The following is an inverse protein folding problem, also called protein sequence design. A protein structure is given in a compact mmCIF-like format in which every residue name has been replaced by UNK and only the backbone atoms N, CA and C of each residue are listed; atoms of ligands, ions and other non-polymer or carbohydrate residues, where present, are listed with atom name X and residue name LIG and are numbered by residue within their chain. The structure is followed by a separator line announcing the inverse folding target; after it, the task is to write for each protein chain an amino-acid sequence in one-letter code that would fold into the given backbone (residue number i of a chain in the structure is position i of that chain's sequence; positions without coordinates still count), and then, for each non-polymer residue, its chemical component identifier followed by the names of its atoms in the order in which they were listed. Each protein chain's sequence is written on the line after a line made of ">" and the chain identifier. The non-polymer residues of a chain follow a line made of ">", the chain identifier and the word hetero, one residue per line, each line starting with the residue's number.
data_IF_063018132428
#
_entry.id   IF_063018132428
#
_cell.length_a   1.000
_cell.length_b   1.000
_cell.length_c   1.000
_cell.angle_alpha   90.00
_cell.angle_beta   90.00
_cell.angle_gamma   90.00
#
_symmetry.space_group_name_H-M   'P 1'
#
loop_
_entity.id
_entity.type
_entity.pdbx_description
1 polymer ?
#
# COMPACT_ATOMS: atom_id res chain seq x y z
N UNK A 1 -4.83 28.16 -4.24
CA UNK A 1 -4.42 28.34 -4.15
C UNK A 1 -4.10 26.70 -3.14
N UNK A 2 -3.91 27.03 -3.07
CA UNK A 2 -3.94 25.53 -2.34
C UNK A 2 -3.63 25.03 -2.94
N UNK A 3 -4.04 24.47 -3.56
CA UNK A 3 -4.31 22.77 -4.32
C UNK A 3 -2.86 22.58 -4.76
N UNK A 4 -1.69 23.37 -5.44
CA UNK A 4 -0.77 23.01 -5.79
C UNK A 4 0.05 22.43 -4.96
N UNK A 5 -0.52 22.94 -3.34
CA UNK A 5 0.19 21.63 -2.55
C UNK A 5 0.00 20.83 -2.20
N UNK A 6 -1.09 20.18 -2.68
CA UNK A 6 -1.61 18.84 -3.09
C UNK A 6 -0.37 18.33 -3.96
N UNK A 7 -0.09 16.92 -3.21
CA UNK A 7 1.21 16.82 -3.57
C UNK A 7 1.23 14.82 -3.62
N UNK A 8 2.05 14.42 -3.83
CA UNK A 8 2.32 13.14 -3.99
C UNK A 8 1.70 12.43 -2.80
N UNK A 9 1.93 13.02 -1.21
CA UNK A 9 1.45 12.58 -0.15
C UNK A 9 0.11 11.94 -0.06
N UNK A 10 -0.63 13.92 -0.88
CA UNK A 10 -1.71 13.21 -0.37
C UNK A 10 -2.81 12.56 -1.64
N UNK A 11 -1.91 11.71 -2.63
CA UNK A 11 -2.83 11.36 -3.25
C UNK A 11 -2.83 9.70 -3.09
N UNK A 12 -1.62 9.49 -2.56
CA UNK A 12 -0.80 8.26 -1.85
C UNK A 12 -2.05 8.26 -0.53
N UNK A 13 -2.14 9.06 -0.03
CA UNK A 13 -2.96 8.60 1.28
C UNK A 13 -4.09 8.43 0.55
N UNK A 14 -4.62 9.45 -0.04
CA UNK A 14 -6.29 9.03 -0.90
C UNK A 14 -6.75 7.94 -1.18
N UNK A 15 -5.63 7.25 -1.71
CA UNK A 15 -5.54 6.07 -2.35
C UNK A 15 -5.18 4.82 -1.44
N UNK A 16 -4.65 4.84 -0.12
CA UNK A 16 -4.91 3.82 0.99
C UNK A 16 -5.83 3.92 1.56
N UNK A 17 -6.54 5.32 1.74
CA UNK A 17 -7.86 4.96 2.73
C UNK A 17 -9.12 4.50 1.48
N UNK A 18 -9.18 4.91 0.14
CA UNK A 18 -9.70 3.87 -0.22
C UNK A 18 -9.71 2.68 -0.61
N UNK A 19 -9.02 1.92 -0.63
CA UNK A 19 -8.53 0.48 -0.19
C UNK A 19 -8.79 -0.10 0.93
N UNK A 20 -8.09 0.43 1.53
CA UNK A 20 -8.73 0.14 3.17
C UNK A 20 -10.55 0.45 3.35
N UNK A 21 -11.47 1.41 2.84
CA UNK A 21 -12.57 1.07 3.34
C UNK A 21 -13.46 -0.07 2.09
N UNK A 22 -12.83 0.06 1.33
CA UNK A 22 -13.09 -1.37 0.74
C UNK A 22 -12.72 -2.24 1.10
N UNK A 23 -11.66 -2.84 1.64
CA UNK A 23 -11.21 -4.02 2.32
C UNK A 23 -12.36 -4.02 4.06
N UNK A 24 -12.67 -3.00 4.28
CA UNK A 24 -13.49 -3.20 5.82
C UNK A 24 -15.21 -3.62 4.98
N UNK A 25 -15.19 -3.04 3.92
CA UNK A 25 -16.74 -3.29 3.30
C UNK A 25 -16.52 -5.10 3.10
N UNK A 26 -15.80 -5.63 2.70
CA UNK A 26 -15.16 -6.63 2.25
C UNK A 26 -15.23 -7.62 4.03
N UNK A 27 -15.38 -6.91 5.08
CA UNK A 27 -15.40 -7.52 5.89
C UNK A 27 -14.29 -8.42 6.58
N UNK A 28 -13.30 -7.06 6.05
CA UNK A 28 -11.64 -7.56 6.69
C UNK A 28 -11.37 -6.35 7.84
N UNK A 29 -10.74 -6.84 8.95
CA UNK A 29 -10.41 -5.82 10.19
C UNK A 29 -8.47 -5.38 9.56
N UNK A 30 -9.19 -3.95 9.39
CA UNK A 30 -8.20 -3.20 8.78
C UNK A 30 -7.32 -2.26 9.26
N UNK A 31 -5.84 -2.35 9.51
CA UNK A 31 -4.76 -1.08 10.00
C UNK A 31 -4.35 -0.77 8.90
N UNK A 32 -4.06 0.98 8.97
CA UNK A 32 -3.69 1.31 8.10
C UNK A 32 -2.99 2.79 8.60
N UNK A 33 -1.99 2.96 7.82
CA UNK A 33 -0.40 4.26 8.30
C UNK A 33 -1.69 5.58 7.97
N UNK A 34 -2.36 5.37 8.79
CA UNK A 34 -3.25 6.98 8.14
C UNK A 34 -3.66 7.42 9.15
N UNK A 35 -3.69 8.68 9.25
CA UNK A 35 -4.18 9.43 10.86
C UNK A 35 -5.68 9.01 11.02
N UNK A 36 -5.99 8.96 12.40
CA UNK A 36 -7.31 8.53 12.58
C UNK A 36 -7.69 6.72 12.92
N UNK A 37 -6.57 6.03 12.23
CA UNK A 37 -6.54 4.34 11.82
C UNK A 37 -5.66 3.67 12.84
N UNK A 38 -5.92 2.81 13.24
CA UNK A 38 -5.31 1.68 13.99
C UNK A 38 -4.02 1.36 12.86
N UNK A 39 -2.65 1.84 13.19
CA UNK A 39 -1.52 1.28 12.91
C UNK A 39 -1.18 0.05 12.24
N UNK A 40 -0.40 0.09 11.35
CA UNK A 40 0.23 -1.65 10.75
C UNK A 40 0.95 -2.05 11.93
N UNK A 41 1.36 -3.03 11.97
CA UNK A 41 2.59 -3.72 12.38
C UNK A 41 3.58 -3.89 11.92
N UNK A 42 5.68 -3.36 12.06
CA UNK A 42 6.10 -3.46 11.33
C UNK A 42 6.39 -4.81 11.03
N UNK A 43 6.70 -4.93 9.51
CA UNK A 43 6.89 -6.65 9.04
C UNK A 43 8.00 -6.89 8.95
N UNK A 44 8.80 -6.27 8.77
CA UNK A 44 10.42 -6.31 9.11
C UNK A 44 10.61 -4.95 9.45
N UNK A 45 12.09 -4.99 10.20
CA UNK A 45 12.91 -3.82 10.15
C UNK A 45 12.75 -2.87 9.28
N UNK A 46 11.71 -1.34 9.59
CA UNK A 46 12.42 -0.32 9.05
C UNK A 46 11.08 -0.37 8.12
N UNK A 47 9.95 -1.58 7.86
CA UNK A 47 9.18 -1.93 6.62
C UNK A 47 7.80 -2.38 7.41
N UNK A 48 6.76 -0.77 7.45
CA UNK A 48 5.70 -0.48 8.21
C UNK A 48 4.43 -0.63 6.83
N UNK A 49 3.71 -1.44 6.22
CA UNK A 49 3.36 -1.28 5.46
C UNK A 49 1.89 -0.21 5.50
N UNK A 50 1.38 0.21 4.15
CA UNK A 50 0.69 1.23 4.10
C UNK A 50 -0.93 0.97 4.86
N UNK A 51 -1.11 -0.76 4.33
CA UNK A 51 -2.45 -1.60 5.14
C UNK A 51 -1.86 -2.97 5.67
N UNK A 52 -2.67 -3.39 6.68
CA UNK A 52 -2.36 -4.26 7.11
C UNK A 52 -3.66 -4.73 7.61
N UNK A 53 -4.30 -5.77 6.51
CA UNK A 53 -5.95 -6.55 6.84
C UNK A 53 -5.89 -8.03 7.29
N UNK A 54 -6.52 -8.25 8.08
CA UNK A 54 -6.74 -9.86 8.52
C UNK A 54 -8.21 -9.87 8.26
N UNK A 55 -8.37 -11.25 7.87
CA UNK A 55 -9.95 -11.91 7.84
C UNK A 55 -9.79 -13.43 7.77
N UNK A 56 -10.74 -14.25 8.93
CA UNK A 56 -10.65 -15.51 9.65
C UNK A 56 -10.66 -16.19 7.93
N UNK A 57 -9.58 -17.21 8.04
CA UNK A 57 -9.52 -17.77 7.31
C UNK A 57 -8.66 -17.52 5.95
N UNK A 58 -8.22 -16.75 5.72
CA UNK A 58 -7.27 -16.12 4.99
C UNK A 58 -6.27 -15.39 5.37
N UNK A 59 -4.68 -15.54 4.62
CA UNK A 59 -3.81 -15.01 4.76
C UNK A 59 -4.15 -13.85 5.08
N UNK A 60 -3.12 -13.08 5.98
CA UNK A 60 -3.15 -11.69 6.27
C UNK A 60 -2.37 -10.83 5.05
N UNK A 61 -3.19 -9.86 4.79
CA UNK A 61 -3.13 -9.17 3.54
C UNK A 61 -2.25 -7.97 3.65
N UNK A 62 -1.28 -7.64 3.17
CA UNK A 62 0.00 -6.22 3.31
C UNK A 62 -0.81 -5.61 1.28
N UNK A 63 -1.23 -4.64 1.82
CA UNK A 63 -1.06 -3.40 0.81
C UNK A 63 -0.66 -2.30 0.68
N UNK A 64 0.65 -1.91 -0.10
CA UNK A 64 1.31 -0.91 -0.54
C UNK A 64 1.00 -0.17 -1.84
N UNK A 65 1.12 1.14 -1.50
CA UNK A 65 0.51 1.97 -2.24
C UNK A 65 1.91 2.94 -2.55
N UNK A 66 2.17 3.38 -3.74
CA UNK A 66 3.20 4.16 -4.19
C UNK A 66 2.55 5.08 -5.42
N UNK A 67 3.08 6.35 -5.37
CA UNK A 67 3.05 6.96 -6.82
C UNK A 67 3.70 6.79 -7.62
N UNK A 68 3.92 6.62 -9.50
CA UNK A 68 4.86 6.99 -9.86
C UNK A 68 6.09 6.68 -9.64
N UNK A 69 6.23 7.61 -8.83
CA UNK A 69 7.38 8.59 -8.68
C UNK A 69 8.51 8.30 -7.60
N UNK A 70 7.45 7.48 -6.54
CA UNK A 70 8.21 6.94 -5.14
C UNK A 70 8.31 5.61 -5.97
N UNK A 71 7.50 4.75 -6.97
CA UNK A 71 7.61 3.33 -7.13
C UNK A 71 9.17 3.51 -8.25
N UNK A 72 9.30 4.49 -9.28
CA UNK A 72 10.61 4.30 -9.89
C UNK A 72 11.66 4.91 -9.03
N UNK A 73 11.54 5.33 -7.85
CA UNK A 73 12.46 6.04 -7.15
C UNK A 73 12.98 4.85 -6.26
N UNK A 74 12.23 4.30 -5.78
CA UNK A 74 12.50 3.39 -4.74
C UNK A 74 12.15 1.95 -5.33
N UNK A 75 12.43 1.15 -6.20
CA UNK A 75 12.33 0.07 -6.50
C UNK A 75 12.66 -1.03 -5.60
N UNK A 76 14.12 -0.72 -5.35
CA UNK A 76 15.01 -2.25 -4.88
C UNK A 76 14.17 -1.93 -3.04
N UNK A 77 13.73 -1.00 -2.82
CA UNK A 77 12.51 -1.03 -1.64
C UNK A 77 11.61 -1.69 -1.46
N UNK A 78 10.46 -1.68 -2.74
CA UNK A 78 9.51 -2.35 -2.99
C UNK A 78 10.44 -3.52 -3.03
N UNK A 79 11.36 -4.24 -3.93
CA UNK A 79 11.35 -5.93 -4.00
C UNK A 79 11.45 -6.46 -2.61
N UNK A 80 12.35 -5.35 -1.38
CA UNK A 80 12.73 -5.93 -0.47
C UNK A 80 11.79 -6.04 0.25
N UNK A 81 10.55 -5.13 -0.09
CA UNK A 81 9.31 -5.04 1.17
C UNK A 81 8.39 -6.58 0.22
N UNK A 82 8.47 -6.78 -0.76
CA UNK A 82 7.89 -8.08 -1.10
C UNK A 82 8.48 -8.77 -0.58
N UNK A 83 9.72 -9.51 -0.22
CA UNK A 83 10.24 -10.26 0.13
C UNK A 83 9.79 -10.45 1.13
N UNK A 84 10.09 -9.19 1.99
CA UNK A 84 9.37 -9.66 3.26
C UNK A 84 8.22 -10.56 3.56
N UNK A 85 7.14 -10.03 2.78
CA UNK A 85 5.94 -10.15 2.62
C UNK A 85 5.73 -11.50 2.02
N UNK A 86 6.74 -12.57 2.32
CA UNK A 86 6.64 -14.32 1.19
C UNK A 86 5.45 -14.74 1.85
N UNK A 87 5.13 -15.18 3.05
CA UNK A 87 4.28 -15.35 4.04
C UNK A 87 3.24 -15.05 4.28
N UNK A 88 2.58 -13.76 3.55
CA UNK A 88 1.46 -12.95 3.33
C UNK A 88 1.19 -12.54 2.10
N UNK A 89 -0.20 -12.34 1.81
CA UNK A 89 -1.23 -12.09 0.73
C UNK A 89 -0.85 -10.08 0.11
N UNK A 90 0.09 -10.45 -0.57
CA UNK A 90 0.66 -8.95 -0.73
C UNK A 90 0.27 -8.08 -2.03
N UNK A 91 -0.15 -7.04 -2.20
CA UNK A 91 -1.18 -6.15 -3.17
C UNK A 91 -0.22 -4.88 -3.10
N UNK A 92 0.57 -4.52 -4.39
CA UNK A 92 1.17 -3.13 -4.69
C UNK A 92 -0.03 -2.62 -5.69
N UNK A 93 -0.35 -1.22 -5.02
CA UNK A 93 -0.70 -0.77 -6.04
C UNK A 93 -0.33 0.68 -6.29
N UNK A 94 -0.27 1.15 -7.71
CA UNK A 94 0.64 2.53 -8.26
C UNK A 94 -1.00 3.48 -8.43
N UNK A 95 -0.80 4.33 -8.04
CA UNK A 95 -2.16 5.35 -8.34
C UNK A 95 -1.33 6.44 -8.96
N UNK A 96 -2.32 7.11 -10.26
CA UNK A 96 -1.81 8.12 -10.51
C UNK A 96 -3.09 9.14 -10.23
N UNK A 97 -1.90 10.34 -10.85
CA UNK A 97 -2.33 11.59 -10.72
C UNK A 97 -3.70 12.41 -10.62
N UNK A 98 -4.68 11.17 -11.37
CA UNK A 98 -6.25 11.26 -11.87
C UNK A 98 -6.67 10.41 -10.58
N UNK A 99 -6.38 9.93 -9.60
CA UNK A 99 -6.77 9.25 -8.58
C UNK A 99 -6.95 7.76 -9.05
N UNK A 100 -6.73 7.60 -9.97
CA UNK A 100 -6.91 5.97 -10.51
C UNK A 100 -6.02 5.02 -10.27
N UNK A 101 -6.15 4.46 -9.64
CA UNK A 101 -5.22 2.72 -9.87
C UNK A 101 -5.05 1.59 -9.93
N UNK A 102 -3.22 1.21 -10.28
CA UNK A 102 -3.73 0.04 -11.00
C UNK A 102 -3.19 -0.56 -10.12
N UNK A 103 -3.11 -2.07 -10.40
CA UNK A 103 -2.61 -3.18 -9.87
C UNK A 103 -1.43 -3.94 -10.25
N UNK A 104 -0.05 -3.88 -9.70
CA UNK A 104 1.09 -4.75 -10.30
C UNK A 104 1.05 -5.88 -9.54
N UNK A 105 1.79 -6.28 -10.21
CA UNK A 105 2.12 -8.13 -9.60
C UNK A 105 3.28 -7.71 -9.33
N UNK A 106 3.81 -8.33 -7.97
CA UNK A 106 4.84 -7.87 -7.31
C UNK A 106 6.08 -8.99 -8.00
N UNK A 107 5.34 -9.51 -9.22
CA UNK A 107 6.40 -10.31 -9.51
C UNK A 107 7.23 -9.87 -10.75
N UNK A 108 6.62 -8.88 -10.93
CA UNK A 108 7.46 -8.21 -11.61
C UNK A 108 8.23 -7.19 -11.75
N UNK A 109 8.07 -6.87 -10.49
CA UNK A 109 9.43 -5.98 -9.93
C UNK A 109 10.46 -6.37 -9.95
N UNK A 110 11.44 -5.62 -10.01
CA UNK A 110 13.57 -5.71 -10.58
C UNK A 110 13.01 -6.53 -11.70
N UNK A 111 12.28 -6.66 -12.64
CA UNK A 111 12.47 -7.07 -13.78
C UNK A 111 12.62 -6.54 -14.94
N UNK A 112 13.84 -6.34 -15.86
CA UNK A 112 14.14 -5.78 -17.29
C UNK A 112 12.85 -5.23 -17.81
#
# INVERSE_FOLDING_TARGET
>A
MMDEKKNKADDHDACVRAVAEELRRDNWTVKADLEGHDKPSEISKGYVPDIQAEKKGCLTRICEVATPEMFEGNKKRYVDFKNYCSEYDFHFYVVEKDGTRKQIDPETFGKK
#
